data_IF_882793105938
#
_entry.id   IF_882793105938
#
_cell.length_a   1.000
_cell.length_b   1.000
_cell.length_c   1.000
_cell.angle_alpha   90.00
_cell.angle_beta   90.00
_cell.angle_gamma   90.00
#
_symmetry.space_group_name_H-M   'P 1'
#
loop_
_entity.id
_entity.type
_entity.pdbx_description
1 polymer ?
#
# COMPACT_ATOMS: atom_id res chain seq x y z
N UNK A 1 -50.23 -62.87 -20.86
CA UNK A 1 -49.09 -63.07 -19.47
C UNK A 1 -47.78 -62.66 -19.83
N UNK A 2 -47.23 -61.60 -19.32
CA UNK A 2 -45.74 -61.55 -18.62
C UNK A 2 -44.71 -62.48 -19.72
N UNK A 3 -43.53 -61.57 -19.94
CA UNK A 3 -42.72 -60.24 -19.38
C UNK A 3 -41.61 -60.09 -20.37
N UNK A 4 -40.48 -59.39 -20.29
CA UNK A 4 -38.93 -58.84 -20.33
C UNK A 4 -39.06 -58.69 -22.18
N UNK A 5 -38.24 -57.69 -22.16
CA UNK A 5 -37.43 -56.75 -21.39
C UNK A 5 -36.38 -55.91 -22.51
N UNK A 6 -36.31 -54.98 -22.64
CA UNK A 6 -34.53 -54.37 -23.11
C UNK A 6 -35.66 -52.36 -22.70
N UNK A 7 -34.00 -52.03 -22.06
CA UNK A 7 -33.85 -50.63 -21.26
C UNK A 7 -32.72 -50.07 -22.45
N UNK A 8 -32.69 -49.02 -22.72
CA UNK A 8 -31.82 -47.66 -22.86
C UNK A 8 -31.73 -47.78 -24.52
N UNK A 9 -31.82 -46.80 -25.50
CA UNK A 9 -31.05 -45.73 -25.10
C UNK A 9 -31.55 -44.26 -25.36
N UNK A 10 -31.95 -43.22 -25.44
CA UNK A 10 -32.03 -41.97 -26.24
C UNK A 10 -31.13 -41.04 -27.19
N UNK A 11 -30.04 -41.51 -26.74
CA UNK A 11 -28.64 -41.02 -26.99
C UNK A 11 -28.53 -40.89 -28.82
N UNK A 12 -29.36 -41.80 -29.67
CA UNK A 12 -29.19 -41.81 -30.78
C UNK A 12 -30.04 -40.82 -31.71
N UNK A 13 -30.47 -40.08 -31.49
CA UNK A 13 -31.22 -39.07 -32.27
C UNK A 13 -31.25 -37.13 -32.10
N UNK A 14 -30.04 -37.62 -31.62
CA UNK A 14 -28.99 -35.84 -31.73
C UNK A 14 -27.99 -35.75 -32.63
N UNK A 15 -28.13 -37.11 -33.29
CA UNK A 15 -26.61 -36.71 -33.94
C UNK A 15 -26.65 -36.75 -35.38
N UNK A 16 -27.84 -36.04 -36.24
CA UNK A 16 -28.29 -35.92 -37.02
C UNK A 16 -28.73 -34.43 -37.66
N UNK A 17 -27.98 -33.36 -37.18
CA UNK A 17 -28.00 -32.09 -37.39
C UNK A 17 -26.52 -31.30 -37.20
N UNK A 18 -25.74 -31.69 -37.29
CA UNK A 18 -24.60 -30.24 -37.16
C UNK A 18 -23.40 -30.72 -37.87
N UNK A 19 -23.37 -30.96 -39.22
CA UNK A 19 -22.32 -31.22 -40.28
C UNK A 19 -22.00 -30.06 -40.65
N UNK A 20 -20.83 -29.00 -39.84
CA UNK A 20 -20.28 -28.21 -41.29
C UNK A 20 -19.00 -27.38 -40.16
N UNK A 21 -19.64 -26.99 -38.61
CA UNK A 21 -18.37 -26.47 -38.16
C UNK A 21 -17.68 -27.18 -37.53
N UNK A 22 -16.27 -26.85 -37.33
CA UNK A 22 -15.24 -27.17 -37.06
C UNK A 22 -15.32 -27.29 -35.45
N UNK A 23 -14.96 -28.47 -34.41
CA UNK A 23 -15.14 -28.37 -32.79
C UNK A 23 -14.08 -27.12 -32.46
N UNK A 24 -14.47 -26.40 -31.71
CA UNK A 24 -14.03 -24.83 -31.37
C UNK A 24 -12.99 -25.85 -30.48
N UNK A 25 -11.94 -24.82 -30.55
CA UNK A 25 -10.05 -25.28 -29.56
C UNK A 25 -10.59 -25.61 -28.51
N UNK A 26 -9.64 -26.48 -27.49
CA UNK A 26 -9.98 -26.28 -26.47
C UNK A 26 -9.58 -25.44 -25.10
N UNK A 27 -9.22 -23.99 -25.86
CA UNK A 27 -9.49 -23.15 -25.05
C UNK A 27 -10.90 -22.00 -25.29
N UNK A 28 -11.18 -22.00 -26.83
CA UNK A 28 -12.51 -21.93 -26.74
C UNK A 28 -13.51 -22.08 -26.12
N UNK A 29 -13.60 -23.60 -25.94
CA UNK A 29 -14.61 -24.02 -24.97
C UNK A 29 -14.69 -23.47 -22.93
N UNK A 30 -13.17 -23.43 -22.73
CA UNK A 30 -13.43 -22.39 -21.76
C UNK A 30 -13.53 -21.12 -21.96
N UNK A 31 -13.27 -20.54 -22.60
CA UNK A 31 -13.82 -18.95 -23.03
C UNK A 31 -15.27 -19.11 -22.79
N UNK A 32 -15.52 -20.08 -23.60
CA UNK A 32 -17.42 -19.72 -23.65
C UNK A 32 -17.84 -20.61 -22.57
N UNK A 33 -17.05 -21.73 -21.38
CA UNK A 33 -18.10 -21.84 -20.48
C UNK A 33 -18.10 -20.44 -19.44
N UNK A 34 -16.78 -19.98 -19.41
CA UNK A 34 -16.54 -18.77 -18.38
C UNK A 34 -17.59 -17.65 -18.53
N UNK A 35 -17.75 -17.14 -20.11
CA UNK A 35 -19.10 -16.33 -20.26
C UNK A 35 -20.24 -17.11 -20.71
N UNK A 36 -20.79 -18.06 -20.40
CA UNK A 36 -21.49 -18.95 -19.91
C UNK A 36 -22.41 -18.94 -18.23
N UNK A 37 -21.19 -19.09 -17.31
CA UNK A 37 -21.52 -18.59 -15.73
C UNK A 37 -21.71 -17.36 -15.85
N UNK A 38 -20.74 -16.45 -16.56
CA UNK A 38 -20.81 -15.12 -16.66
C UNK A 38 -22.49 -14.00 -16.82
N UNK A 39 -22.92 -15.26 -17.71
CA UNK A 39 -24.20 -14.63 -17.90
C UNK A 39 -25.38 -15.77 -17.22
N UNK A 40 -25.11 -16.65 -16.61
CA UNK A 40 -25.86 -17.05 -15.53
C UNK A 40 -25.75 -16.07 -14.40
N UNK A 41 -24.57 -15.77 -13.68
CA UNK A 41 -24.63 -15.06 -12.81
C UNK A 41 -25.67 -13.51 -13.33
N UNK A 42 -25.17 -13.16 -13.67
CA UNK A 42 -25.90 -10.99 -14.55
C UNK A 42 -27.33 -11.64 -14.90
N UNK A 43 -28.23 -13.02 -14.87
CA UNK A 43 -29.37 -12.72 -15.45
C UNK A 43 -30.16 -13.51 -14.15
N UNK A 44 -29.26 -13.59 -13.25
CA UNK A 44 -29.88 -14.36 -11.69
C UNK A 44 -30.21 -13.11 -10.79
N UNK A 45 -31.82 -13.57 -10.52
CA UNK A 45 -32.66 -12.55 -9.74
C UNK A 45 -31.72 -11.63 -8.56
N UNK A 46 -30.56 -12.57 -8.10
CA UNK A 46 -29.67 -11.84 -6.96
C UNK A 46 -28.69 -10.89 -7.52
N UNK A 47 -28.73 -11.01 -8.59
CA UNK A 47 -27.62 -10.42 -8.93
C UNK A 47 -27.37 -8.68 -8.75
N UNK A 48 -28.17 -7.61 -8.81
CA UNK A 48 -28.94 -6.40 -8.21
C UNK A 48 -27.99 -6.01 -6.96
N UNK A 49 -28.64 -7.60 -5.79
CA UNK A 49 -28.49 -7.70 -4.48
C UNK A 49 -26.98 -7.84 -4.12
N UNK A 50 -26.52 -8.41 -5.06
CA UNK A 50 -24.63 -8.67 -5.12
C UNK A 50 -24.21 -7.80 -5.52
N UNK A 51 -24.26 -6.83 -6.45
CA UNK A 51 -23.45 -6.20 -6.98
C UNK A 51 -23.59 -4.92 -5.49
N UNK A 52 -24.71 -4.47 -5.47
CA UNK A 52 -25.01 -3.67 -4.60
C UNK A 52 -24.18 -3.81 -3.24
N UNK A 53 -24.15 -4.86 -2.42
CA UNK A 53 -23.42 -5.47 -1.10
C UNK A 53 -21.95 -5.40 -2.20
N UNK A 54 -21.12 -5.69 -3.06
CA UNK A 54 -19.86 -5.74 -3.33
C UNK A 54 -19.40 -3.96 -3.44
N UNK A 55 -20.21 -3.50 -4.14
CA UNK A 55 -20.06 -1.48 -4.27
C UNK A 55 -20.02 -0.74 -2.76
N UNK A 56 -21.15 -1.42 -1.76
CA UNK A 56 -21.24 -0.73 -0.43
C UNK A 56 -19.74 -1.14 -0.12
N UNK A 57 -18.70 -2.39 0.23
CA UNK A 57 -18.20 -2.64 0.78
C UNK A 57 -17.12 -2.39 0.16
N UNK A 58 -16.86 -1.41 -1.30
CA UNK A 58 -15.62 -0.77 -2.26
C UNK A 58 -16.33 1.07 -1.41
N UNK A 59 -16.98 1.12 -1.32
CA UNK A 59 -17.55 2.55 -0.59
C UNK A 59 -16.64 3.15 0.87
N UNK A 60 -17.11 1.94 1.63
CA UNK A 60 -16.34 2.11 2.55
C UNK A 60 -14.68 1.63 2.95
N UNK A 61 -14.52 1.09 2.07
CA UNK A 61 -12.63 1.01 1.58
C UNK A 61 -12.02 2.28 0.58
N UNK A 62 -12.56 2.82 0.44
CA UNK A 62 -12.19 4.17 -0.62
C UNK A 62 -12.36 5.47 -0.35
N UNK A 63 -11.45 6.14 -0.28
CA UNK A 63 -11.77 7.23 0.18
C UNK A 63 -12.28 8.46 -0.64
N UNK A 64 -12.95 9.34 0.07
CA UNK A 64 -13.89 9.71 -0.52
C UNK A 64 -13.71 10.35 -1.60
N UNK A 65 -12.96 10.84 -2.00
CA UNK A 65 -12.01 11.43 -3.06
C UNK A 65 -12.63 10.48 -4.54
N UNK A 66 -12.31 9.17 -4.21
CA UNK A 66 -12.37 8.25 -5.38
C UNK A 66 -13.93 7.87 -5.72
N UNK A 67 -15.03 8.24 -4.50
CA UNK A 67 -15.92 7.53 -5.10
C UNK A 67 -16.44 7.99 -6.51
N UNK A 68 -16.28 8.68 -7.28
CA UNK A 68 -16.52 9.52 -7.90
C UNK A 68 -16.56 8.58 -9.27
N UNK A 69 -15.05 7.63 -9.21
CA UNK A 69 -14.53 6.20 -10.16
C UNK A 69 -15.12 5.32 -9.76
N UNK A 70 -15.98 5.44 -8.59
CA UNK A 70 -17.03 3.70 -8.49
C UNK A 70 -18.08 4.32 -9.11
N UNK A 71 -18.83 5.40 -9.15
CA UNK A 71 -20.12 5.75 -9.33
C UNK A 71 -19.95 5.61 -11.53
N UNK A 72 -19.04 6.42 -11.90
CA UNK A 72 -18.40 6.04 -13.21
C UNK A 72 -18.06 4.78 -13.68
N UNK A 73 -17.66 3.84 -13.11
CA UNK A 73 -17.33 2.49 -13.21
C UNK A 73 -18.91 1.68 -13.05
N UNK A 74 -19.63 1.90 -12.41
CA UNK A 74 -20.48 1.38 -12.06
C UNK A 74 -22.09 1.75 -13.41
N UNK A 75 -21.90 2.93 -13.85
CA UNK A 75 -22.82 3.20 -14.83
C UNK A 75 -22.07 2.27 -16.11
N UNK A 76 -20.50 2.37 -16.23
CA UNK A 76 -20.19 1.23 -17.27
C UNK A 76 -20.25 0.12 -17.23
N UNK A 77 -20.98 -1.15 -16.09
CA UNK A 77 -21.31 -1.96 -16.21
C UNK A 77 -22.72 -2.35 -16.60
N UNK A 78 -23.54 -1.09 -16.72
CA UNK A 78 -25.09 -1.64 -17.03
C UNK A 78 -24.34 -1.80 -18.61
N UNK A 79 -24.01 -1.43 -19.27
CA UNK A 79 -23.10 -1.46 -20.78
C UNK A 79 -22.49 -3.30 -20.74
N UNK A 80 -22.15 -3.17 -20.00
CA UNK A 80 -21.55 -5.01 -19.54
C UNK A 80 -23.03 -6.17 -19.56
N UNK A 81 -23.79 -5.68 -18.70
CA UNK A 81 -24.87 -6.61 -18.35
C UNK A 81 -25.84 -6.84 -19.63
N UNK A 82 -26.19 -5.33 -20.02
CA UNK A 82 -27.01 -5.43 -21.48
C UNK A 82 -25.83 -6.28 -22.71
N UNK A 83 -24.58 -6.63 -22.77
CA UNK A 83 -23.64 -7.75 -23.35
C UNK A 83 -24.06 -9.50 -23.09
N UNK A 84 -24.32 -9.73 -21.90
CA UNK A 84 -24.33 -10.89 -21.16
C UNK A 84 -25.97 -10.97 -21.13
N UNK A 85 -26.91 -9.82 -21.02
CA UNK A 85 -28.51 -10.47 -20.85
C UNK A 85 -28.77 -10.98 -21.86
N UNK A 86 -28.40 -10.79 -22.97
CA UNK A 86 -28.48 -11.63 -24.47
C UNK A 86 -28.41 -12.70 -24.56
N UNK A 87 -27.35 -13.33 -24.19
CA UNK A 87 -27.25 -14.38 -23.80
C UNK A 87 -27.60 -15.46 -22.76
N UNK A 88 -28.14 -14.46 -21.40
CA UNK A 88 -28.86 -15.20 -20.40
C UNK A 88 -29.62 -15.79 -20.79
N UNK A 89 -30.76 -15.38 -21.14
CA UNK A 89 -32.24 -15.83 -22.08
C UNK A 89 -32.14 -17.29 -22.69
N UNK A 90 -31.24 -17.39 -22.95
CA UNK A 90 -30.77 -18.84 -23.57
C UNK A 90 -30.13 -20.05 -22.86
N UNK A 91 -30.04 -19.46 -21.39
CA UNK A 91 -29.84 -20.48 -20.91
C UNK A 91 -30.35 -20.59 -19.58
N UNK A 92 -31.72 -20.39 -19.12
CA UNK A 92 -32.31 -20.41 -18.63
C UNK A 92 -32.93 -21.79 -18.08
N UNK A 93 -32.03 -23.03 -18.16
CA UNK A 93 -32.92 -24.12 -18.09
C UNK A 93 -32.41 -25.31 -17.66
N UNK A 94 -31.19 -25.02 -16.78
CA UNK A 94 -30.10 -25.79 -16.12
C UNK A 94 -29.42 -25.19 -14.81
N UNK A 95 -29.09 -25.91 -13.92
CA UNK A 95 -28.55 -25.58 -12.45
C UNK A 95 -28.89 -24.52 -11.47
N UNK A 96 -30.58 -24.40 -11.66
CA UNK A 96 -31.06 -23.51 -10.11
C UNK A 96 -30.68 -23.32 -8.87
N UNK A 97 -29.93 -24.52 -8.57
CA UNK A 97 -29.98 -24.68 -6.69
C UNK A 97 -28.60 -24.10 -6.34
N UNK A 98 -27.61 -24.74 -6.97
CA UNK A 98 -26.25 -24.40 -6.90
C UNK A 98 -25.72 -22.85 -7.13
N UNK A 99 -26.27 -22.13 -8.35
CA UNK A 99 -26.05 -20.98 -8.29
C UNK A 99 -26.59 -20.10 -7.30
N UNK A 100 -28.39 -20.44 -6.67
CA UNK A 100 -28.59 -19.86 -6.03
C UNK A 100 -28.03 -20.04 -4.70
N UNK A 101 -27.80 -20.95 -4.05
CA UNK A 101 -26.44 -21.05 -2.72
C UNK A 101 -25.50 -19.87 -2.91
N UNK A 102 -24.76 -20.01 -3.75
CA UNK A 102 -23.77 -19.34 -4.55
C UNK A 102 -24.01 -17.91 -3.92
N UNK A 103 -24.72 -17.61 -4.90
CA UNK A 103 -25.48 -16.32 -4.73
C UNK A 103 -25.80 -15.49 -3.53
N UNK A 104 -26.73 -16.01 -2.65
CA UNK A 104 -27.20 -15.99 -1.06
C UNK A 104 -25.57 -15.90 -0.17
N UNK A 105 -24.78 -16.59 -0.57
CA UNK A 105 -24.12 -16.97 0.74
C UNK A 105 -22.72 -15.72 0.39
N UNK A 106 -22.57 -15.33 -0.89
CA UNK A 106 -21.43 -14.53 -1.61
C UNK A 106 -22.61 -13.23 -0.69
N UNK A 107 -23.70 -13.06 -0.89
CA UNK A 107 -24.64 -11.46 0.07
C UNK A 107 -24.24 -11.22 1.26
N UNK A 108 -24.42 -12.46 1.59
CA UNK A 108 -24.06 -12.16 3.57
C UNK A 108 -22.39 -12.30 3.60
N UNK A 109 -21.68 -12.90 2.87
CA UNK A 109 -20.24 -12.71 3.00
C UNK A 109 -19.31 -11.47 2.79
N UNK A 110 -20.68 -10.72 1.83
CA UNK A 110 -19.80 -9.18 1.58
C UNK A 110 -20.33 -8.35 2.43
N UNK A 111 -21.84 -8.82 2.99
CA UNK A 111 -22.61 -8.09 4.53
C UNK A 111 -21.54 -8.02 5.12
N UNK A 112 -21.05 -9.38 5.83
CA UNK A 112 -20.37 -9.33 7.11
C UNK A 112 -19.03 -8.67 6.55
N UNK A 113 -18.49 -8.54 5.43
CA UNK A 113 -16.96 -7.82 5.09
C UNK A 113 -17.35 -6.48 5.54
N UNK A 114 -18.25 -6.07 4.81
CA UNK A 114 -18.96 -4.41 4.61
C UNK A 114 -18.72 -4.18 6.12
N UNK A 115 -19.11 -4.71 7.13
CA UNK A 115 -19.35 -4.53 8.83
C UNK A 115 -18.10 -4.22 9.46
N UNK A 116 -17.40 -5.41 9.45
CA UNK A 116 -15.80 -5.68 9.75
C UNK A 116 -15.29 -4.45 8.89
N UNK A 117 -15.01 -4.04 7.95
CA UNK A 117 -14.40 -3.03 7.54
C UNK A 117 -15.03 -1.00 7.78
N UNK A 118 -16.25 -1.08 7.87
CA UNK A 118 -17.12 0.43 8.73
C UNK A 118 -16.49 0.18 10.01
N UNK A 119 -16.71 -0.98 10.69
CA UNK A 119 -15.92 -1.24 12.01
C UNK A 119 -14.18 -0.61 12.75
N UNK A 120 -13.54 -1.16 11.29
CA UNK A 120 -12.00 -0.94 11.30
C UNK A 120 -12.12 0.43 11.21
N UNK A 121 -12.88 0.88 10.62
CA UNK A 121 -12.52 2.78 9.91
C UNK A 121 -13.43 3.45 11.32
N UNK A 122 -14.24 3.04 11.77
CA UNK A 122 -14.83 3.71 13.22
C UNK A 122 -14.12 3.43 13.87
N UNK A 123 -13.51 2.63 14.49
CA UNK A 123 -12.47 2.65 15.92
C UNK A 123 -11.72 2.76 15.52
N UNK A 124 -10.39 2.17 14.58
CA UNK A 124 -9.25 2.75 14.70
C UNK A 124 -8.71 3.76 14.26
N UNK A 125 -9.30 4.40 13.30
CA UNK A 125 -9.43 5.78 13.07
C UNK A 125 -9.49 6.73 13.47
N UNK A 126 -10.56 6.70 14.54
CA UNK A 126 -11.32 7.49 15.67
C UNK A 126 -9.90 7.37 16.86
N UNK A 127 -9.69 6.29 17.26
CA UNK A 127 -8.46 6.01 18.33
C UNK A 127 -7.48 6.40 17.54
N UNK A 128 -6.89 6.72 16.56
CA UNK A 128 -5.41 7.29 15.71
C UNK A 128 -5.66 8.58 15.81
N UNK A 129 -6.98 8.99 15.71
CA UNK A 129 -7.17 10.80 15.42
C UNK A 129 -7.09 11.86 17.12
N UNK A 130 -7.91 10.62 17.90
CA UNK A 130 -8.09 10.76 19.31
C UNK A 130 -6.35 10.50 19.73
N UNK A 131 -5.58 9.82 19.37
CA UNK A 131 -4.08 9.87 19.81
C UNK A 131 -3.09 10.92 19.37
N UNK A 132 -3.48 11.19 17.83
CA UNK A 132 -2.98 12.47 17.49
C UNK A 132 -3.27 13.21 17.96
N UNK A 133 -4.54 13.89 18.63
CA UNK A 133 -5.13 14.72 19.53
C UNK A 133 -4.43 14.83 20.72
N UNK A 134 -4.40 13.86 21.27
CA UNK A 134 -3.37 13.56 22.95
C UNK A 134 -2.30 14.14 22.46
N UNK A 135 -1.24 13.41 21.57
CA UNK A 135 0.21 13.97 21.62
C UNK A 135 -0.29 15.95 21.52
N UNK A 136 -0.88 16.12 20.41
CA UNK A 136 -0.95 17.81 20.55
C UNK A 136 -1.16 18.22 21.47
N UNK A 137 -2.22 17.77 22.65
CA UNK A 137 -2.59 18.72 23.35
C UNK A 137 -1.35 18.28 24.46
N UNK A 138 -0.65 17.39 24.62
CA UNK A 138 0.27 17.02 25.61
C UNK A 138 1.44 17.88 25.09
N UNK A 139 1.95 18.14 23.84
CA UNK A 139 2.64 19.00 23.08
C UNK A 139 2.22 20.89 23.35
N UNK A 140 0.92 20.76 23.09
CA UNK A 140 0.83 22.18 23.82
C UNK A 140 1.46 22.60 25.29
N UNK A 141 0.63 21.63 26.19
CA UNK A 141 0.78 21.63 27.53
C UNK A 141 2.23 22.00 28.09
N UNK A 142 3.76 21.49 27.09
CA UNK A 142 4.88 21.42 27.21
C UNK A 142 5.48 22.60 26.74
N UNK A 143 5.12 23.07 25.84
CA UNK A 143 5.07 24.40 25.19
C UNK A 143 4.75 25.40 25.05
N UNK A 144 3.12 25.53 25.14
CA UNK A 144 2.91 26.49 25.60
C UNK A 144 2.42 27.56 24.12
N UNK A 145 2.74 26.42 22.86
CA UNK A 145 2.40 27.23 21.92
C UNK A 145 1.26 26.23 20.81
N UNK A 146 -0.14 26.93 20.66
CA UNK A 146 -0.91 26.73 19.81
C UNK A 146 -0.46 25.94 18.54
N UNK A 147 -1.11 25.31 17.85
CA UNK A 147 -0.48 24.79 16.52
C UNK A 147 -1.03 25.49 15.52
N UNK A 148 -2.16 26.15 16.08
CA UNK A 148 -2.55 27.23 14.75
C UNK A 148 -2.27 28.29 14.82
N UNK A 149 -1.36 28.89 15.44
CA UNK A 149 -1.27 29.97 15.45
C UNK A 149 0.67 30.28 15.13
N UNK A 150 1.37 29.51 14.38
CA UNK A 150 2.58 29.34 13.96
C UNK A 150 2.66 30.29 12.58
N UNK A 151 2.89 31.18 12.41
CA UNK A 151 3.24 31.88 11.09
C UNK A 151 4.09 31.47 10.31
N UNK A 152 4.12 31.01 8.95
CA UNK A 152 4.71 30.67 8.07
C UNK A 152 6.09 31.45 7.61
N UNK A 153 7.08 31.53 8.81
CA UNK A 153 8.10 32.24 8.63
C UNK A 153 9.53 31.37 8.14
N UNK A 154 9.03 30.40 7.40
CA UNK A 154 10.72 29.95 6.74
C UNK A 154 11.14 30.66 6.36
N UNK A 155 12.73 31.24 6.98
CA UNK A 155 13.85 31.57 6.79
C UNK A 155 14.09 31.56 5.49
N UNK A 156 14.21 32.81 4.67
CA UNK A 156 14.63 33.46 3.33
C UNK A 156 15.57 34.49 3.48
N UNK A 157 16.62 34.83 3.72
CA UNK A 157 17.32 34.79 2.82
C UNK A 157 18.23 36.35 2.59
N UNK A 158 18.77 36.63 3.56
CA UNK A 158 19.50 38.06 3.34
C UNK A 158 20.77 37.40 3.49
N UNK A 159 21.63 37.79 1.86
CA UNK A 159 22.81 37.51 2.03
C UNK A 159 23.69 38.66 2.27
N UNK A 160 24.95 38.37 2.73
CA UNK A 160 25.46 39.59 3.19
C UNK A 160 26.21 39.64 1.91
N UNK A 161 26.04 41.56 1.88
CA UNK A 161 26.76 42.65 1.29
C UNK A 161 27.24 43.13 2.64
N UNK A 162 28.45 43.21 3.05
CA UNK A 162 29.12 44.07 3.33
C UNK A 162 29.78 45.41 2.59
N UNK A 163 28.85 46.47 2.62
CA UNK A 163 29.48 47.46 1.89
C UNK A 163 29.59 48.44 3.21
N UNK A 164 31.07 48.94 3.43
CA UNK A 164 32.28 49.67 4.28
C UNK A 164 31.58 51.33 3.17
N UNK A 165 31.15 52.01 3.83
CA UNK A 165 31.30 53.09 3.63
C UNK A 165 30.88 54.36 4.69
N UNK A 166 32.43 54.69 5.09
CA UNK A 166 31.82 56.31 5.86
C UNK A 166 31.63 57.19 5.18
N UNK A 167 31.65 58.69 6.20
CA UNK A 167 30.70 59.52 5.88
C UNK A 167 29.77 60.06 5.68
N UNK A 168 28.94 60.59 7.05
CA UNK A 168 28.47 61.78 7.33
C UNK A 168 27.77 62.29 7.94
N UNK A 169 28.25 63.98 8.53
CA UNK A 169 27.49 64.55 9.43
C UNK A 169 26.16 64.27 9.53
N UNK A 170 25.64 64.90 11.14
CA UNK A 170 24.56 66.42 11.07
C UNK A 170 23.48 65.68 12.04
N UNK A 171 22.60 65.94 12.33
CA UNK A 171 22.91 67.56 13.85
C UNK A 171 22.12 67.38 14.76
N UNK A 172 22.65 67.88 15.83
CA UNK A 172 21.70 67.88 17.23
C UNK A 172 20.45 68.79 17.53
N UNK A 173 20.37 68.52 19.21
CA UNK A 173 19.28 69.74 19.81
C UNK A 173 18.48 68.71 20.21
N UNK A 174 18.20 68.03 21.43
CA UNK A 174 17.52 69.22 23.11
C UNK A 174 17.75 68.66 23.99
N UNK A 175 18.68 69.50 24.94
CA UNK A 175 18.43 68.81 26.29
C UNK A 175 17.69 68.18 27.45
N UNK A 176 19.15 68.05 28.17
CA UNK A 176 18.95 67.93 29.78
C UNK A 176 18.00 67.62 30.24
N UNK A 177 18.14 66.48 31.39
CA UNK A 177 17.76 66.33 32.31
C UNK A 177 19.13 65.54 33.19
N UNK A 178 19.61 66.20 33.77
CA UNK A 178 20.44 65.37 34.78
C UNK A 178 19.56 65.25 36.22
N UNK A 179 19.09 64.38 36.32
CA UNK A 179 18.14 64.08 37.88
C UNK A 179 18.56 62.14 38.13
N UNK A 180 18.70 62.40 39.11
CA UNK A 180 19.18 61.15 40.07
C UNK A 180 18.18 60.04 39.23
N UNK A 181 18.39 59.00 38.87
CA UNK A 181 17.25 58.04 38.64
C UNK A 181 17.46 56.83 38.27
N UNK A 182 17.75 55.94 38.88
CA UNK A 182 18.18 54.27 38.83
C UNK A 182 17.21 53.63 38.34
N UNK A 183 17.09 53.87 36.56
CA UNK A 183 16.47 52.93 35.60
C UNK A 183 16.49 51.49 35.58
N UNK A 184 15.60 50.65 34.87
CA UNK A 184 15.65 49.23 34.83
C UNK A 184 17.34 48.68 34.31
N UNK A 185 17.55 47.73 35.52
CA UNK A 185 18.97 47.54 35.25
C UNK A 185 19.39 46.39 34.12
N UNK A 186 20.06 47.61 33.71
CA UNK A 186 20.65 47.04 31.95
C UNK A 186 22.04 45.94 32.19
N UNK A 187 21.48 44.75 32.07
CA UNK A 187 23.57 43.97 32.35
C UNK A 187 24.41 44.89 31.99
N UNK A 188 25.42 44.65 33.09
CA UNK A 188 26.84 45.35 32.61
C UNK A 188 26.98 44.65 30.98
N UNK A 189 28.15 45.17 30.56
CA UNK A 189 28.89 44.81 29.27
C UNK A 189 29.71 43.55 29.21
N UNK A 190 29.88 43.36 30.52
CA UNK A 190 30.56 41.69 31.38
C UNK A 190 29.59 41.04 31.15
N UNK A 191 28.78 40.88 31.82
CA UNK A 191 27.16 40.15 32.01
C UNK A 191 26.76 39.62 30.67
N UNK A 192 26.58 40.23 29.84
CA UNK A 192 26.41 40.64 28.63
C UNK A 192 26.95 39.46 27.46
N UNK A 193 28.60 40.02 27.99
CA UNK A 193 29.29 38.42 27.21
C UNK A 193 28.94 37.26 27.71
N UNK A 194 28.95 37.27 29.37
CA UNK A 194 28.78 36.35 29.47
C UNK A 194 27.15 35.21 29.06
N UNK A 195 26.37 36.20 29.09
CA UNK A 195 25.06 35.54 28.45
C UNK A 195 25.26 34.71 27.02
N UNK A 196 26.26 35.49 26.51
CA UNK A 196 26.62 35.38 25.13
C UNK A 196 26.91 34.04 24.85
N UNK A 197 28.31 33.96 25.46
CA UNK A 197 29.05 32.57 25.57
C UNK A 197 28.13 31.58 26.19
N UNK A 198 27.55 31.76 27.63
CA UNK A 198 26.53 30.59 27.99
C UNK A 198 25.58 30.11 27.01
N UNK A 199 25.18 31.01 26.38
CA UNK A 199 23.79 30.71 24.55
C UNK A 199 25.15 30.19 23.83
N UNK A 200 26.32 30.40 23.50
CA UNK A 200 27.20 29.30 23.01
C UNK A 200 27.78 28.28 22.71
N UNK A 201 27.85 28.64 24.12
CA UNK A 201 27.84 26.75 24.96
C UNK A 201 26.71 25.90 25.00
N UNK A 202 25.50 26.04 25.18
CA UNK A 202 24.54 25.81 24.84
C UNK A 202 24.09 24.88 23.85
N UNK A 203 23.95 26.06 22.71
CA UNK A 203 23.52 25.74 21.21
C UNK A 203 25.03 24.67 20.87
N UNK A 204 26.16 24.93 21.31
CA UNK A 204 26.94 23.90 20.71
C UNK A 204 26.70 22.15 21.19
N UNK A 205 26.30 22.40 22.82
CA UNK A 205 26.29 21.26 23.60
C UNK A 205 24.99 20.44 22.59
N UNK A 206 24.00 21.01 22.63
CA UNK A 206 22.77 20.59 22.29
C UNK A 206 22.69 19.96 20.88
N UNK A 207 23.20 20.99 19.83
CA UNK A 207 23.76 20.26 18.19
C UNK A 207 24.05 19.08 18.28
N UNK A 208 25.65 18.78 19.08
CA UNK A 208 26.37 17.61 19.68
C UNK A 208 25.71 16.57 19.84
N UNK A 209 25.01 16.68 21.18
CA UNK A 209 23.95 16.11 21.85
C UNK A 209 23.10 15.29 20.24
N UNK A 210 21.77 16.28 19.69
CA UNK A 210 21.00 15.98 18.77
C UNK A 210 22.44 14.80 17.75
N UNK A 211 23.30 15.53 17.20
CA UNK A 211 24.23 14.83 16.27
C UNK A 211 24.12 13.48 16.46
N UNK A 212 24.70 13.19 17.81
CA UNK A 212 25.36 12.00 18.34
C UNK A 212 23.60 11.06 18.05
N UNK A 213 23.03 11.37 18.18
CA UNK A 213 21.69 10.58 19.02
C UNK A 213 21.18 10.28 17.46
N UNK A 214 20.99 11.46 16.31
CA UNK A 214 20.72 10.98 14.82
C UNK A 214 21.99 9.81 14.44
N UNK A 215 23.27 10.04 14.73
CA UNK A 215 24.08 8.92 13.98
C UNK A 215 23.48 7.48 14.70
N UNK A 216 23.07 7.10 16.02
CA UNK A 216 22.69 6.11 16.72
C UNK A 216 21.18 5.61 16.24
N UNK A 217 20.30 6.89 15.95
CA UNK A 217 19.12 6.04 15.34
C UNK A 217 19.22 5.52 13.92
N UNK A 218 19.81 6.45 13.37
CA UNK A 218 20.74 5.89 11.55
C UNK A 218 21.36 4.58 11.71
N UNK A 219 21.96 4.64 12.61
CA UNK A 219 22.80 2.90 12.75
C UNK A 219 21.47 1.92 13.43
N UNK A 220 20.51 2.39 14.05
CA UNK A 220 19.49 1.48 14.15
C UNK A 220 18.52 0.83 13.22
N UNK A 221 18.10 2.24 12.86
CA UNK A 221 17.48 1.70 11.28
C UNK A 221 17.83 0.92 10.45
N UNK A 222 19.65 1.63 10.13
CA UNK A 222 20.16 0.04 9.14
C UNK A 222 20.33 -0.79 9.81
N UNK A 223 20.88 -1.38 11.45
CA UNK A 223 20.50 -2.78 11.62
C UNK A 223 19.04 -3.07 11.53
N UNK A 224 17.97 -2.60 11.75
CA UNK A 224 16.36 -3.44 11.66
C UNK A 224 16.21 -3.71 10.18
N UNK A 225 17.19 -2.75 9.20
CA UNK A 225 16.94 -2.68 7.78
C UNK A 225 17.51 -4.40 7.62
N UNK A 226 18.68 -4.52 7.98
CA UNK A 226 20.11 -5.49 7.65
C UNK A 226 19.53 -7.02 8.33
N UNK A 227 18.66 -6.86 9.55
CA UNK A 227 18.18 -8.00 10.34
C UNK A 227 17.20 -8.98 9.81
N UNK A 228 17.01 -8.67 8.81
CA UNK A 228 15.90 -9.17 7.39
C UNK A 228 16.77 -10.42 6.51
N UNK A 229 18.22 -10.04 6.60
CA UNK A 229 18.56 -10.47 5.33
C UNK A 229 19.92 -12.19 5.62
N UNK A 230 19.54 -13.14 5.21
CA UNK A 230 19.82 -14.05 5.30
C UNK A 230 21.61 -13.57 5.04
N UNK A 231 22.69 -14.47 6.09
CA UNK A 231 24.21 -14.17 5.85
C UNK A 231 24.55 -14.45 4.31
N UNK A 232 25.69 -13.72 3.86
CA UNK A 232 25.82 -13.17 2.54
C UNK A 232 26.33 -14.38 2.02
N UNK A 233 27.08 -15.41 2.98
CA UNK A 233 27.84 -16.64 2.31
C UNK A 233 26.38 -17.91 2.81
N UNK A 234 25.73 -17.82 3.24
CA UNK A 234 24.29 -19.02 2.88
C UNK A 234 23.30 -18.32 1.78
N UNK A 235 23.22 -17.41 1.20
CA UNK A 235 22.40 -17.43 0.28
C UNK A 235 23.58 -17.17 -0.72
N UNK A 236 24.97 -17.77 -1.12
CA UNK A 236 25.77 -17.77 -1.83
C UNK A 236 25.24 -19.51 -2.91
N UNK A 237 25.05 -20.39 -1.26
CA UNK A 237 24.58 -21.71 -1.93
C UNK A 237 22.93 -21.99 -2.22
N UNK A 238 22.45 -21.15 -2.19
CA UNK A 238 20.60 -20.87 -2.30
C UNK A 238 20.83 -20.44 -3.70
N UNK A 239 21.48 -19.50 -4.10
CA UNK A 239 21.64 -18.55 -5.68
C UNK A 239 22.72 -19.90 -6.37
N UNK A 240 23.59 -20.67 -6.00
CA UNK A 240 24.12 -21.64 -7.05
C UNK A 240 23.04 -22.59 -7.18
N UNK A 241 22.33 -23.21 -6.38
CA UNK A 241 21.20 -24.21 -6.66
C UNK A 241 20.21 -23.58 -7.61
N UNK A 242 19.76 -22.36 -7.25
CA UNK A 242 18.99 -21.41 -7.95
C UNK A 242 19.30 -21.22 -9.53
N UNK A 243 20.49 -20.92 -10.21
CA UNK A 243 21.05 -21.26 -11.52
C UNK A 243 20.89 -21.95 -11.90
N UNK A 244 21.52 -23.68 -11.23
CA UNK A 244 21.48 -24.69 -12.00
C UNK A 244 19.46 -25.37 -12.52
N UNK A 245 18.60 -24.68 -11.44
CA UNK A 245 17.68 -25.32 -11.62
C UNK A 245 16.75 -23.81 -12.05
N UNK A 246 17.18 -23.02 -12.81
CA UNK A 246 16.73 -21.72 -13.30
C UNK A 246 15.18 -21.92 -14.32
N UNK A 247 14.95 -23.16 -14.66
CA UNK A 247 14.27 -23.47 -15.17
C UNK A 247 13.02 -24.13 -14.67
N UNK A 248 13.11 -24.67 -13.77
CA UNK A 248 12.34 -25.28 -12.50
C UNK A 248 12.70 -25.14 -11.41
N UNK A 249 12.52 -23.82 -10.21
CA UNK A 249 13.24 -23.71 -9.51
C UNK A 249 11.90 -24.06 -8.64
N UNK A 250 11.93 -25.74 -8.33
CA UNK A 250 10.79 -26.23 -7.44
C UNK A 250 11.75 -26.80 -6.42
N UNK A 251 12.35 -26.68 -5.59
CA UNK A 251 13.63 -28.02 -4.93
C UNK A 251 12.67 -28.99 -3.94
N UNK A 252 12.77 -30.20 -4.49
CA UNK A 252 12.40 -30.95 -3.98
C UNK A 252 12.55 -30.84 -2.63
N UNK A 253 12.05 -32.14 -1.85
CA UNK A 253 12.23 -32.36 -0.45
C UNK A 253 13.57 -32.29 0.51
N UNK A 254 14.20 -33.57 -0.62
CA UNK A 254 15.60 -33.70 -0.55
C UNK A 254 16.50 -32.76 -0.82
N UNK A 255 16.21 -32.21 -2.01
CA UNK A 255 16.86 -30.76 -2.30
C UNK A 255 16.85 -29.44 -0.42
N UNK A 256 15.66 -30.00 -0.58
CA UNK A 256 14.96 -28.81 0.90
C UNK A 256 16.63 -29.07 1.72
N UNK A 257 16.40 -30.70 2.31
CA UNK A 257 17.09 -31.22 3.25
C UNK A 257 18.62 -30.57 3.16
N UNK A 258 19.38 -30.93 1.98
CA UNK A 258 20.20 -30.41 2.00
C UNK A 258 20.69 -29.48 1.91
N UNK A 259 20.23 -28.34 1.17
CA UNK A 259 20.30 -26.93 1.10
C UNK A 259 20.44 -26.46 3.11
N UNK A 260 19.06 -27.48 3.84
CA UNK A 260 19.52 -27.16 5.35
C UNK A 260 20.44 -27.12 5.68
N UNK A 261 20.81 -28.69 5.58
CA UNK A 261 22.25 -29.02 5.67
C UNK A 261 23.73 -28.35 5.81
N UNK A 262 23.60 -27.79 4.52
CA UNK A 262 24.82 -27.24 3.68
C UNK A 262 24.97 -25.60 4.36
N UNK A 263 23.67 -24.88 4.26
CA UNK A 263 23.71 -23.62 5.14
C UNK A 263 23.40 -23.01 6.52
N UNK A 264 22.96 -24.38 7.59
CA UNK A 264 22.39 -24.54 8.74
C UNK A 264 20.80 -23.21 8.49
N UNK A 265 20.73 -22.99 7.94
CA UNK A 265 19.01 -22.40 7.84
C UNK A 265 18.73 -23.52 8.05
N UNK A 266 16.94 -22.91 8.95
CA UNK A 266 15.58 -23.42 9.00
C UNK A 266 15.08 -23.50 7.64
N UNK A 267 14.14 -25.27 7.44
CA UNK A 267 13.61 -25.16 6.22
C UNK A 267 12.77 -23.85 6.06
N UNK A 268 12.10 -23.63 6.69
CA UNK A 268 11.01 -22.11 6.72
C UNK A 268 11.55 -21.13 5.80
N UNK A 269 12.96 -20.75 6.28
CA UNK A 269 13.47 -19.64 6.00
C UNK A 269 14.15 -19.68 4.41
N UNK A 270 14.82 -21.26 3.88
CA UNK A 270 15.01 -21.83 2.34
C UNK A 270 13.63 -21.44 1.79
N UNK A 271 12.54 -22.33 2.46
CA UNK A 271 11.35 -21.75 1.67
C UNK A 271 10.72 -20.71 1.44
N UNK A 272 10.72 -19.41 2.52
CA UNK A 272 10.47 -18.54 2.07
C UNK A 272 11.76 -17.42 1.15
N UNK A 273 12.90 -18.07 1.05
CA UNK A 273 14.09 -17.07 -0.06
C UNK A 273 13.50 -18.38 -1.46
N UNK A 274 12.95 -19.44 -1.41
CA UNK A 274 12.55 -19.26 -2.52
C UNK A 274 10.97 -19.07 -3.33
N UNK A 275 10.19 -19.34 -2.22
CA UNK A 275 9.02 -18.47 -2.79
C UNK A 275 9.24 -16.53 -3.30
N UNK A 276 10.25 -16.27 -2.33
CA UNK A 276 10.86 -14.66 -2.85
C UNK A 276 11.72 -14.62 -3.93
N UNK A 277 12.37 -15.57 -4.18
CA UNK A 277 13.31 -15.63 -5.16
C UNK A 277 12.69 -15.69 -6.53
N UNK A 278 11.30 -16.90 -6.73
CA UNK A 278 10.54 -17.29 -8.21
C UNK A 278 10.11 -15.65 -8.43
N UNK A 279 9.44 -14.95 -7.26
CA UNK A 279 8.83 -13.87 -7.48
C UNK A 279 9.43 -12.67 -8.08
N UNK A 280 10.37 -12.63 -7.60
CA UNK A 280 11.50 -11.55 -8.03
C UNK A 280 12.21 -11.45 -9.64
N UNK A 281 12.43 -13.28 -9.87
CA UNK A 281 13.16 -13.89 -11.20
C UNK A 281 12.39 -14.37 -12.08
N UNK A 282 11.18 -14.86 -11.57
CA UNK A 282 10.40 -16.00 -12.66
C UNK A 282 9.74 -15.10 -14.14
N UNK A 283 9.17 -13.90 -14.07
CA UNK A 283 9.04 -13.36 -14.89
C UNK A 283 9.79 -11.92 -15.67
N UNK A 284 11.20 -12.20 -14.90
CA UNK A 284 12.51 -11.62 -15.50
C UNK A 284 12.85 -12.01 -16.93
N UNK A 285 12.49 -12.06 -18.50
CA UNK A 285 12.36 -12.73 -18.96
C UNK A 285 13.88 -11.49 -19.63
N UNK A 286 15.18 -12.35 -19.85
CA UNK A 286 16.46 -11.16 -20.08
C UNK A 286 16.20 -11.03 -21.34
N UNK A 287 14.74 -10.67 -22.39
CA UNK A 287 14.94 -10.18 -23.07
C UNK A 287 14.83 -8.86 -23.68
N UNK A 288 14.41 -7.53 -22.83
CA UNK A 288 14.31 -5.90 -22.61
C UNK A 288 15.42 -5.43 -21.52
N UNK A 289 16.41 -6.04 -21.21
CA UNK A 289 17.44 -5.15 -20.68
C UNK A 289 18.18 -4.48 -21.35
N UNK A 290 17.68 -3.73 -22.52
CA UNK A 290 18.62 -3.09 -23.12
C UNK A 290 17.43 -1.42 -23.81
N UNK A 291 17.61 -0.73 -22.64
CA UNK A 291 17.44 0.86 -23.39
C UNK A 291 16.88 1.19 -21.78
N UNK A 292 17.43 1.70 -20.74
CA UNK A 292 17.53 3.08 -20.76
C UNK A 292 19.08 3.81 -19.81
N UNK A 293 19.99 4.01 -20.53
CA UNK A 293 20.93 4.60 -20.47
C UNK A 293 21.01 5.87 -21.76
N UNK A 294 20.74 6.60 -21.40
CA UNK A 294 20.95 7.93 -22.05
C UNK A 294 21.02 9.45 -21.49
N UNK A 295 20.88 10.01 -20.30
CA UNK A 295 21.55 10.92 -20.64
C UNK A 295 21.19 11.94 -21.31
N UNK A 296 20.60 13.26 -20.67
CA UNK A 296 21.75 14.55 -20.50
C UNK A 296 20.68 15.61 -19.46
#
# INVERSE_FOLDING_TARGET
MAFHGFVSDPTKDMQTLALNDPPPAPAELDHWERAKCKAEIVGHPMYDQLLEAHVACLRVATPVDQLAQIDAQLARSQEVLAKYSSSAAAAAASAEGELDHFMANYVLLLGFFKDQLQQHVRVHAMEAVMACWDLEQSLQSLTGVSPGEGTGATMSDDEDEVVDSDTSLFDGSFDAIDNLGFGPLVPTETERSLMERVRQELKHELKQGYKEKIVDIREEILRKRRAGKLPGDTTSFLKAWWQSHSKWPYPTEEDKAKLVQETGLQLKQINNWFINQRKRNWHSNPSTSLKSKRKR
#
